data_IF_570026010352
#
_entry.id   IF_570026010352
#
_cell.length_a   1.000
_cell.length_b   1.000
_cell.length_c   1.000
_cell.angle_alpha   90.00
_cell.angle_beta   90.00
_cell.angle_gamma   90.00
#
_symmetry.space_group_name_H-M   'P 1'
#
loop_
_entity.id
_entity.type
_entity.pdbx_description
1 polymer ?
#
# COMPACT_ATOMS: atom_id res chain seq x y z
N UNK A 1 13.78 -9.93 -4.54
CA UNK A 1 12.98 -8.84 -4.55
C UNK A 1 11.63 -8.63 -3.63
N UNK A 2 12.27 -7.27 -3.18
CA UNK A 2 11.82 -6.72 -1.58
C UNK A 2 10.05 -6.17 -1.92
N UNK A 3 9.43 -6.77 -0.93
CA UNK A 3 7.97 -6.55 -0.93
C UNK A 3 7.58 -5.33 -0.17
N UNK A 4 7.13 -4.52 -0.61
CA UNK A 4 6.83 -3.02 -0.12
C UNK A 4 5.50 -3.25 0.35
N UNK A 5 5.26 -3.32 1.65
CA UNK A 5 3.77 -2.91 2.32
C UNK A 5 3.05 -1.55 1.63
N UNK A 6 2.10 -1.07 1.73
CA UNK A 6 1.24 0.21 1.67
C UNK A 6 1.80 1.17 2.69
N UNK A 7 2.01 0.07 4.22
CA UNK A 7 2.11 1.35 5.25
C UNK A 7 3.52 1.48 4.95
N UNK A 8 4.84 0.88 4.70
CA UNK A 8 5.87 1.55 4.07
C UNK A 8 6.29 2.40 3.19
N UNK A 9 5.45 1.93 2.36
CA UNK A 9 5.27 3.07 1.08
C UNK A 9 4.65 4.20 1.04
N UNK A 10 3.76 4.73 2.53
CA UNK A 10 3.37 5.44 2.54
C UNK A 10 4.20 6.56 3.23
N UNK A 11 5.45 6.01 4.54
CA UNK A 11 6.20 6.49 5.00
C UNK A 11 7.53 6.93 3.88
N UNK A 12 7.32 6.09 2.80
CA UNK A 12 8.25 6.91 1.99
C UNK A 12 8.03 7.80 1.12
N UNK A 13 6.26 7.95 0.90
CA UNK A 13 6.26 9.39 -0.16
C UNK A 13 6.01 10.21 0.78
N UNK A 14 5.80 10.23 2.52
CA UNK A 14 5.83 11.51 2.74
C UNK A 14 7.40 11.76 3.21
N UNK A 15 8.61 11.03 3.06
CA UNK A 15 10.00 11.15 3.11
C UNK A 15 10.03 10.91 4.82
N UNK A 16 9.08 9.92 5.62
CA UNK A 16 9.34 10.28 6.83
C UNK A 16 9.92 8.29 7.30
N UNK A 17 10.51 8.09 8.43
CA UNK A 17 10.41 7.07 9.13
C UNK A 17 10.06 6.34 8.82
N UNK A 18 9.58 4.74 9.07
CA UNK A 18 8.99 3.37 9.38
C UNK A 18 9.19 3.24 10.34
N UNK A 19 7.89 3.62 11.28
CA UNK A 19 7.65 3.38 12.16
C UNK A 19 5.85 3.72 12.74
N UNK A 20 5.50 2.84 13.79
CA UNK A 20 4.25 2.87 14.06
C UNK A 20 3.19 3.47 14.35
N UNK A 21 3.98 5.02 14.73
CA UNK A 21 3.53 6.59 15.00
C UNK A 21 3.35 7.07 13.86
N UNK A 22 3.91 7.08 12.66
CA UNK A 22 4.22 7.46 11.14
C UNK A 22 2.95 6.87 10.65
N UNK A 23 3.13 5.34 10.89
CA UNK A 23 2.31 4.54 9.59
C UNK A 23 1.13 5.30 10.34
N UNK A 24 0.15 5.15 11.49
CA UNK A 24 -0.67 5.51 12.15
C UNK A 24 -1.46 6.75 11.34
N UNK A 25 -0.73 7.83 11.81
CA UNK A 25 -1.24 9.48 11.17
C UNK A 25 -1.12 9.36 9.92
N UNK A 26 0.07 8.65 8.95
CA UNK A 26 -0.03 8.52 7.56
C UNK A 26 -0.80 7.94 6.73
N UNK A 27 -1.25 7.12 7.56
CA UNK A 27 -2.34 5.76 6.84
C UNK A 27 -3.22 6.36 6.78
N UNK A 28 -3.61 7.14 8.16
CA UNK A 28 -5.17 7.80 8.55
C UNK A 28 -5.28 8.93 7.76
N UNK A 29 -4.24 9.66 7.24
CA UNK A 29 -4.00 11.05 6.25
C UNK A 29 -4.36 10.90 4.84
N UNK A 30 -4.36 9.49 4.44
CA UNK A 30 -4.33 8.90 3.10
C UNK A 30 -6.08 8.18 3.70
N UNK A 31 -5.99 7.63 3.77
CA UNK A 31 -7.74 7.24 3.98
C UNK A 31 -8.33 7.62 4.66
N UNK A 32 -8.41 9.34 5.00
CA UNK A 32 -9.35 10.77 4.69
C UNK A 32 -9.89 11.02 3.22
N UNK A 33 -8.97 10.20 2.43
CA UNK A 33 -8.70 11.37 1.28
C UNK A 33 -9.85 9.87 0.27
N UNK A 34 -10.93 10.78 0.24
CA UNK A 34 -12.01 9.77 -0.45
C UNK A 34 -11.67 9.58 -1.89
N UNK A 35 -11.71 7.86 -2.17
CA UNK A 35 -11.10 7.35 -4.24
C UNK A 35 -9.67 8.19 -3.83
N UNK A 36 -8.51 8.32 -3.33
CA UNK A 36 -7.29 8.20 -3.27
C UNK A 36 -6.54 7.08 -2.79
N UNK A 37 -5.43 6.31 -3.66
CA UNK A 37 -4.67 5.25 -2.63
C UNK A 37 -3.17 5.65 -3.43
N UNK A 38 -2.77 4.76 -2.74
CA UNK A 38 -1.03 4.50 -2.70
C UNK A 38 -0.71 3.63 -3.71
N UNK A 39 0.62 3.87 -4.84
CA UNK A 39 0.74 2.63 -5.80
C UNK A 39 1.85 3.29 -6.22
N UNK A 40 2.71 2.19 -7.40
CA UNK A 40 3.55 2.40 -8.17
C UNK A 40 3.78 2.28 -9.15
N UNK A 41 4.38 2.62 -10.10
CA UNK A 41 4.55 1.81 -11.92
C UNK A 41 5.96 1.30 -11.95
N UNK A 42 6.76 1.26 -12.48
CA UNK A 42 7.78 0.10 -12.40
C UNK A 42 8.89 -0.10 -11.56
N UNK A 43 8.91 1.09 -10.24
CA UNK A 43 9.81 0.72 -9.33
C UNK A 43 8.95 1.01 -7.99
N UNK A 44 8.63 0.23 -7.16
CA UNK A 44 8.12 -0.07 -5.85
C UNK A 44 8.66 0.76 -4.63
N UNK A 45 10.07 1.27 -5.09
CA UNK A 45 10.44 2.60 -4.34
C UNK A 45 10.25 4.25 -4.92
N UNK A 46 9.31 4.10 -5.71
CA UNK A 46 8.87 5.65 -6.19
C UNK A 46 7.74 5.71 -5.66
N UNK A 47 6.81 5.30 -4.77
CA UNK A 47 5.14 5.30 -4.71
C UNK A 47 4.68 6.76 -5.02
N UNK A 48 3.77 6.41 -5.25
CA UNK A 48 2.65 7.99 -6.00
C UNK A 48 1.46 7.67 -5.36
N UNK A 49 0.22 8.94 -5.17
CA UNK A 49 -0.56 9.02 -4.86
C UNK A 49 -1.56 9.22 -6.28
N UNK A 50 -2.59 8.44 -6.75
CA UNK A 50 -3.63 8.81 -7.52
C UNK A 50 -4.71 7.87 -7.55
N UNK A 51 -5.77 8.64 -7.98
CA UNK A 51 -7.25 8.31 -7.96
C UNK A 51 -6.97 6.67 -7.95
N UNK A 52 -8.00 6.14 -7.09
CA UNK A 52 -8.55 4.28 -7.09
C UNK A 52 -9.23 4.46 -8.93
N UNK A 53 -9.76 5.10 -9.26
CA UNK A 53 -10.35 5.00 -10.87
C UNK A 53 -8.81 5.27 -11.46
N UNK A 54 -8.38 6.05 -11.43
CA UNK A 54 -6.83 5.74 -12.44
C UNK A 54 -6.30 4.51 -12.02
N UNK A 55 -6.14 4.08 -10.84
CA UNK A 55 -5.02 2.99 -10.71
C UNK A 55 -5.80 2.11 -11.37
N UNK A 56 -7.20 1.66 -11.46
CA UNK A 56 -8.03 0.56 -11.89
C UNK A 56 -8.37 0.54 -13.03
N UNK A 57 -8.03 1.47 -14.18
CA UNK A 57 -8.59 1.79 -15.51
C UNK A 57 -6.82 1.59 -16.23
N UNK A 58 -6.05 1.35 -15.51
CA UNK A 58 -4.49 1.00 -16.12
C UNK A 58 -3.84 -0.01 -15.30
N UNK A 59 -4.42 -1.19 -14.98
CA UNK A 59 -4.18 -2.51 -14.15
C UNK A 59 -2.46 -2.46 -14.44
N UNK A 60 -2.24 -2.47 -15.64
CA UNK A 60 -0.75 -2.88 -16.37
C UNK A 60 0.43 -1.49 -15.78
N UNK A 61 0.16 -0.87 -15.79
CA UNK A 61 0.80 0.86 -15.43
C UNK A 61 1.10 1.17 -13.73
N UNK A 62 0.02 0.70 -13.26
CA UNK A 62 -0.29 1.11 -11.60
C UNK A 62 -0.58 -0.03 -10.78
N UNK A 63 0.67 -0.45 -9.95
CA UNK A 63 0.31 -1.41 -8.79
C UNK A 63 0.21 -1.11 -7.77
N UNK A 64 -0.56 -1.72 -7.12
CA UNK A 64 -1.31 -1.43 -5.43
C UNK A 64 0.21 -2.05 -4.98
N UNK A 65 0.37 -1.21 -3.55
CA UNK A 65 1.57 -2.16 -2.74
C UNK A 65 0.15 -2.70 -1.98
N UNK A 66 1.28 -4.21 -1.37
CA UNK A 66 0.31 -5.19 -0.71
C UNK A 66 -0.30 -4.69 0.68
N UNK A 67 -1.71 -5.08 1.30
CA UNK A 67 -1.70 -4.78 2.43
C UNK A 67 -0.94 -5.88 3.38
N UNK A 68 -0.15 -5.64 4.52
CA UNK A 68 0.01 -6.73 5.29
C UNK A 68 -0.35 -7.75 5.16
N UNK A 69 -0.11 -8.99 4.85
CA UNK A 69 -0.50 -10.34 4.67
C UNK A 69 -0.76 -11.23 6.17
N UNK A 70 -1.92 -11.07 6.53
CA UNK A 70 -1.77 -11.82 7.96
C UNK A 70 -2.04 -13.13 7.64
N UNK A 71 -0.79 -13.88 7.30
CA UNK A 71 -0.13 -14.94 7.93
C UNK A 71 -1.80 -16.25 7.35
N UNK A 72 -0.73 -16.71 6.25
CA UNK A 72 -1.43 -18.35 5.98
C UNK A 72 -2.76 -18.83 6.53
N UNK A 73 -3.74 -18.92 5.55
CA UNK A 73 -5.28 -19.55 5.84
C UNK A 73 -4.90 -20.71 5.53
N UNK A 74 -4.58 -21.49 6.71
CA UNK A 74 -4.52 -23.28 6.54
C UNK A 74 -5.25 -23.48 7.76
N UNK A 75 -6.52 -23.14 8.03
CA UNK A 75 -7.34 -24.11 8.97
C UNK A 75 -7.85 -25.41 8.25
N UNK A 76 -6.64 -26.29 8.29
CA UNK A 76 -6.76 -27.72 8.14
C UNK A 76 -8.33 -28.54 9.18
N UNK A 77 -9.19 -27.99 8.60
CA UNK A 77 -10.66 -29.02 8.86
C UNK A 77 -10.80 -30.20 7.99
N UNK A 78 -9.73 -31.32 9.32
CA UNK A 78 -10.71 -32.50 8.80
C UNK A 78 -11.26 -33.43 9.62
N UNK A 79 -12.55 -34.06 9.36
CA UNK A 79 -13.66 -34.32 10.00
C UNK A 79 -12.85 -36.12 10.32
#
# INVERSE_FOLDING_TARGET
MIEITRDRAICMFYYEEYNNANVARLRQRIDNMEGIDICYTNDPLEPLLLTSKSININPLKYHRYPALLNKQENVQTDA
#
